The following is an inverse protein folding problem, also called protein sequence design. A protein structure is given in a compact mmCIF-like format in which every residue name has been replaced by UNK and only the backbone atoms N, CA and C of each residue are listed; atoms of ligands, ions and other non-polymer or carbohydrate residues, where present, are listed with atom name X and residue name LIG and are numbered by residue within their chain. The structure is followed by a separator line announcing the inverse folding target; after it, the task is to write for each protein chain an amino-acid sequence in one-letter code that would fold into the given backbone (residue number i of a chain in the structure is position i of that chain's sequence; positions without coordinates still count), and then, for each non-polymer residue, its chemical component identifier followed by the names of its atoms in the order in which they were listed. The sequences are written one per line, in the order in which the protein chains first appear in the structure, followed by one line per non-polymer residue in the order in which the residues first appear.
data_IF_949522267645
#
_entry.id   IF_949522267645
#
_cell.length_a   1.000
_cell.length_b   1.000
_cell.length_c   1.000
_cell.angle_alpha   90.00
_cell.angle_beta   90.00
_cell.angle_gamma   90.00
#
_symmetry.space_group_name_H-M   'P 1'
#
loop_
_entity.id
_entity.type
_entity.pdbx_description
1 polymer ?
#
# COMPACT_ATOMS: atom_id res chain seq x y z
N UNK A 1 2.21 36.89 5.37
CA UNK A 1 2.47 38.27 4.18
C UNK A 1 0.94 37.65 3.18
N UNK A 2 0.05 37.20 2.70
CA UNK A 2 0.13 36.10 1.73
C UNK A 2 -1.24 37.06 1.27
N UNK A 3 -1.46 38.58 1.40
CA UNK A 3 -2.85 39.17 1.67
C UNK A 3 -3.21 40.26 0.37
N UNK A 4 -2.26 40.09 -0.67
CA UNK A 4 -2.57 40.97 -2.25
C UNK A 4 -2.73 39.44 -3.42
N UNK A 5 -2.25 38.05 -2.65
CA UNK A 5 -1.83 37.21 -3.02
C UNK A 5 -2.64 35.65 -3.77
N UNK A 6 -4.09 36.70 -4.08
CA UNK A 6 -4.92 36.18 -4.15
C UNK A 6 -6.31 36.86 -4.69
N UNK A 7 -5.77 38.48 -4.86
CA UNK A 7 -6.75 39.68 -5.48
C UNK A 7 -5.91 40.38 -6.39
N UNK A 8 -6.12 40.06 -7.56
CA UNK A 8 -7.19 39.76 -8.65
C UNK A 8 -8.17 38.47 -8.54
N UNK A 9 -7.59 37.32 -8.06
CA UNK A 9 -8.27 35.83 -8.61
C UNK A 9 -8.79 35.83 -10.19
N UNK A 10 -7.40 36.24 -10.92
CA UNK A 10 -7.70 36.82 -12.11
C UNK A 10 -8.27 38.24 -12.47
N UNK A 11 -9.05 38.46 -11.77
CA UNK A 11 -9.68 39.94 -11.68
C UNK A 11 -10.76 39.17 -12.68
N UNK A 12 -10.43 38.97 -14.38
CA UNK A 12 -11.33 38.93 -15.25
C UNK A 12 -11.94 37.61 -15.37
N UNK A 13 -11.50 36.82 -15.04
CA UNK A 13 -11.90 35.42 -15.48
C UNK A 13 -11.65 34.12 -14.52
N UNK A 14 -12.46 34.11 -13.41
CA UNK A 14 -12.21 33.48 -12.40
C UNK A 14 -12.40 31.93 -13.01
N UNK A 15 -13.15 31.53 -13.36
CA UNK A 15 -13.49 30.04 -14.03
C UNK A 15 -12.10 29.56 -15.23
N UNK A 16 -11.58 30.28 -15.80
CA UNK A 16 -10.71 29.94 -16.78
C UNK A 16 -9.14 29.38 -16.39
N UNK A 17 -9.25 29.54 -15.32
CA UNK A 17 -7.45 28.80 -15.21
C UNK A 17 -7.96 27.39 -13.86
N UNK A 18 -6.85 26.38 -14.23
CA UNK A 18 -6.53 25.20 -13.34
C UNK A 18 -5.71 25.71 -12.16
N UNK A 19 -6.55 24.92 -10.50
CA UNK A 19 -5.93 25.75 -9.53
C UNK A 19 -4.34 25.26 -9.35
N UNK A 20 -4.21 23.70 -9.59
CA UNK A 20 -3.57 23.26 -9.60
C UNK A 20 -1.72 23.87 -10.21
N UNK A 21 -2.11 23.40 -11.76
CA UNK A 21 -1.17 24.11 -13.13
C UNK A 21 -1.14 25.17 -13.48
N UNK A 22 -2.26 26.31 -13.07
CA UNK A 22 -2.46 27.64 -13.37
C UNK A 22 -2.56 28.04 -14.64
N UNK A 23 -2.82 26.83 -15.69
CA UNK A 23 -3.12 26.94 -17.13
C UNK A 23 -4.14 27.11 -17.33
N UNK A 24 -4.90 27.67 -18.40
CA UNK A 24 -5.98 28.22 -19.21
C UNK A 24 -6.61 26.92 -19.18
N UNK A 25 -7.95 26.60 -19.32
CA UNK A 25 -8.97 25.76 -19.09
C UNK A 25 -9.45 25.75 -20.48
N UNK A 26 -9.74 24.60 -21.18
CA UNK A 26 -9.91 24.48 -22.63
C UNK A 26 -11.16 23.29 -22.71
N UNK A 27 -12.36 23.71 -22.87
CA UNK A 27 -13.47 22.78 -22.62
C UNK A 27 -14.05 23.09 -20.71
N UNK A 28 -14.53 22.18 -20.48
CA UNK A 28 -15.28 22.10 -19.26
C UNK A 28 -14.70 22.27 -17.96
N UNK A 29 -14.59 22.94 -17.19
CA UNK A 29 -13.92 22.94 -16.17
C UNK A 29 -14.74 22.15 -14.74
N UNK A 30 -13.75 21.47 -13.86
CA UNK A 30 -14.06 20.50 -13.20
C UNK A 30 -14.09 21.20 -11.61
N UNK A 31 -15.06 21.52 -10.70
CA UNK A 31 -14.73 21.98 -9.88
C UNK A 31 -14.62 20.93 -8.37
N UNK A 32 -13.36 22.01 -7.68
CA UNK A 32 -12.89 21.08 -6.33
C UNK A 32 -13.66 20.92 -5.49
N UNK A 33 -15.42 21.09 -5.47
CA UNK A 33 -16.54 20.67 -4.55
C UNK A 33 -16.95 19.49 -5.33
N UNK A 34 -16.73 19.36 -6.96
CA UNK A 34 -17.44 17.88 -6.91
C UNK A 34 -17.17 16.29 -6.51
N UNK A 35 -17.84 16.03 -6.72
CA UNK A 35 -17.69 14.44 -6.62
C UNK A 35 -17.02 13.23 -7.48
N UNK A 36 -16.10 12.47 -6.73
CA UNK A 36 -15.83 11.66 -7.48
C UNK A 36 -15.46 10.10 -6.71
N UNK A 37 -16.23 8.87 -7.90
CA UNK A 37 -16.40 8.10 -6.98
C UNK A 37 -14.57 6.94 -7.10
N UNK A 38 -14.34 6.71 -6.11
CA UNK A 38 -12.98 5.84 -6.22
C UNK A 38 -13.21 4.86 -5.47
N UNK A 39 -12.71 3.46 -5.86
CA UNK A 39 -12.80 2.22 -5.45
C UNK A 39 -14.05 1.94 -4.23
N UNK A 40 -15.31 2.66 -5.08
CA UNK A 40 -16.39 2.31 -4.67
C UNK A 40 -17.01 2.81 -3.11
N UNK A 41 -16.15 3.87 -2.77
CA UNK A 41 -16.64 5.15 -1.92
C UNK A 41 -16.84 6.74 -3.12
N UNK A 42 -17.10 7.58 -2.54
CA UNK A 42 -17.60 8.88 -2.75
C UNK A 42 -17.03 9.61 -1.83
N UNK A 43 -16.20 10.56 -2.56
CA UNK A 43 -15.24 11.86 -1.95
C UNK A 43 -15.05 12.66 -2.74
N UNK A 44 -15.14 13.92 -2.03
CA UNK A 44 -14.81 15.63 -2.75
C UNK A 44 -13.44 15.50 -3.65
N UNK A 45 -13.17 16.10 -4.74
CA UNK A 45 -12.49 16.58 -5.42
C UNK A 45 -10.99 17.00 -4.63
N UNK A 46 -11.69 18.57 -3.27
CA UNK A 46 -10.74 18.72 -2.40
C UNK A 46 -10.20 18.13 -1.54
N UNK A 47 -10.58 16.85 -0.99
CA UNK A 47 -10.40 15.43 -0.61
C UNK A 47 -9.13 15.39 -0.95
N UNK A 48 -9.46 14.54 -2.23
CA UNK A 48 -8.36 13.68 -2.77
C UNK A 48 -6.94 15.40 -2.88
N UNK A 49 -7.25 16.53 -3.23
CA UNK A 49 -6.37 16.89 -3.54
C UNK A 49 -5.56 17.47 -2.26
N UNK A 50 -6.56 17.29 -1.35
CA UNK A 50 -5.34 17.39 0.08
C UNK A 50 -4.65 15.99 0.70
N UNK A 51 -5.26 15.69 -0.09
CA UNK A 51 -4.22 14.13 0.77
C UNK A 51 -3.13 14.18 -0.53
N UNK A 52 -3.55 14.18 -1.81
CA UNK A 52 -2.54 14.29 -2.90
C UNK A 52 -1.08 15.51 -2.71
N UNK A 53 -1.55 16.55 -2.33
CA UNK A 53 -0.99 17.78 -2.23
C UNK A 53 -0.53 18.12 -0.79
N UNK A 54 -1.24 17.47 0.50
CA UNK A 54 -0.47 18.19 1.56
C UNK A 54 -2.26 19.12 2.26
N UNK A 55 -1.98 18.98 2.66
CA UNK A 55 -2.85 20.04 3.64
C UNK A 55 -2.76 21.84 3.39
N UNK A 56 -1.79 22.23 3.63
CA UNK A 56 -0.99 23.39 3.81
C UNK A 56 -0.38 24.02 1.85
N UNK A 57 -0.35 22.92 1.02
CA UNK A 57 -0.09 23.11 -0.40
C UNK A 57 -1.63 23.53 -0.76
N UNK A 58 -2.48 22.51 -0.39
CA UNK A 58 -4.64 22.70 -0.86
C UNK A 58 -4.98 24.21 -0.84
N UNK A 59 -4.51 24.27 0.70
CA UNK A 59 -5.12 25.79 1.13
C UNK A 59 -4.25 26.87 0.77
N UNK A 60 -3.40 26.81 -0.08
CA UNK A 60 -2.87 28.17 -0.47
C UNK A 60 -3.57 27.96 -1.57
N UNK A 61 -3.53 27.02 -2.99
CA UNK A 61 -4.33 26.73 -4.06
C UNK A 61 -5.70 26.63 -4.04
N UNK A 62 -6.65 26.92 -3.26
CA UNK A 62 -7.91 26.36 -3.01
C UNK A 62 -8.74 28.45 -3.46
N UNK A 63 -7.62 29.00 -3.40
CA UNK A 63 -7.24 30.16 -3.90
C UNK A 63 -8.16 29.94 -5.26
N UNK A 64 -8.52 28.92 -6.23
CA UNK A 64 -8.93 28.63 -7.45
C UNK A 64 -10.28 27.21 -7.28
N UNK A 65 -10.87 27.75 -7.88
CA UNK A 65 -12.12 26.85 -6.82
C UNK A 65 -12.02 25.20 -8.68
N UNK A 66 -11.55 25.85 -9.69
CA UNK A 66 -11.76 24.66 -10.52
C UNK A 66 -10.31 24.03 -11.10
N UNK A 67 -10.35 22.39 -11.94
CA UNK A 67 -9.64 22.24 -12.21
C UNK A 67 -9.85 22.10 -13.95
N UNK A 68 -8.57 21.57 -14.48
CA UNK A 68 -8.23 21.19 -15.93
C UNK A 68 -8.24 19.66 -15.82
N UNK A 69 -9.34 19.13 -16.73
CA UNK A 69 -9.49 17.68 -16.89
C UNK A 69 -7.88 16.81 -16.75
N UNK A 70 -6.93 17.38 -17.09
CA UNK A 70 -5.58 16.36 -16.94
C UNK A 70 -4.79 16.68 -15.70
N UNK A 71 -5.22 17.47 -14.83
CA UNK A 71 -4.68 18.26 -13.82
C UNK A 71 -5.70 16.83 -12.45
N UNK A 72 -6.98 16.63 -13.18
CA UNK A 72 -7.80 15.83 -12.06
C UNK A 72 -7.16 14.63 -12.33
N UNK A 73 -7.36 14.23 -13.68
CA UNK A 73 -7.02 12.55 -13.44
C UNK A 73 -5.57 12.31 -12.98
N UNK A 74 -4.86 13.66 -13.17
CA UNK A 74 -3.50 13.38 -12.44
C UNK A 74 -3.21 12.66 -10.93
N UNK A 75 -4.45 14.15 -10.42
CA UNK A 75 -4.26 13.82 -9.03
C UNK A 75 -4.92 12.15 -8.54
N UNK A 76 -6.50 12.32 -9.30
CA UNK A 76 -7.05 10.44 -8.99
C UNK A 76 -6.21 9.54 -9.49
N UNK A 77 -5.09 9.59 -10.15
CA UNK A 77 -4.06 8.57 -10.34
C UNK A 77 -2.55 8.53 -9.08
N UNK A 78 -2.54 9.78 -8.28
CA UNK A 78 -1.63 9.80 -7.77
C UNK A 78 -2.44 9.44 -6.16
N UNK A 79 -3.46 9.75 -5.89
CA UNK A 79 -4.39 9.24 -4.84
C UNK A 79 -4.46 7.70 -4.78
N UNK A 80 -5.00 6.95 -6.26
CA UNK A 80 -5.18 5.78 -6.13
C UNK A 80 -3.74 4.88 -6.17
N UNK A 81 -2.71 5.75 -6.43
CA UNK A 81 -1.31 5.11 -5.73
C UNK A 81 -1.17 4.99 -4.83
N UNK A 82 -1.03 6.34 -3.70
CA UNK A 82 -1.00 6.33 -2.41
C UNK A 82 -2.37 5.41 -1.65
N UNK A 83 -3.18 5.42 -2.33
CA UNK A 83 -4.46 4.38 -1.23
C UNK A 83 -3.30 2.96 -1.52
N UNK A 84 -3.32 2.48 -2.68
CA UNK A 84 -2.60 1.15 -2.82
C UNK A 84 -1.02 0.92 -2.45
N UNK A 85 -0.50 1.83 -1.98
CA UNK A 85 0.99 2.00 -1.49
C UNK A 85 0.90 1.65 -0.50
N UNK A 86 0.00 2.11 0.76
CA UNK A 86 -0.47 2.04 1.99
C UNK A 86 -0.98 0.93 2.26
N UNK A 87 -2.22 0.36 1.32
CA UNK A 87 -2.47 -1.33 1.10
C UNK A 87 -1.62 -2.25 1.44
N UNK A 88 -0.38 -1.97 0.39
CA UNK A 88 0.90 -3.02 0.10
C UNK A 88 1.63 -2.66 1.10
N UNK A 89 1.97 -1.61 1.82
CA UNK A 89 2.78 -1.51 2.78
C UNK A 89 2.11 -2.20 4.65
N UNK A 90 0.86 -2.01 4.36
CA UNK A 90 0.56 -2.98 5.75
C UNK A 90 0.48 -4.49 5.54
N UNK A 91 0.32 -5.19 4.52
CA UNK A 91 0.27 -6.18 3.90
C UNK A 91 1.82 -6.70 4.22
N UNK A 92 2.72 -6.31 4.00
CA UNK A 92 3.85 -6.22 4.29
C UNK A 92 4.17 -6.10 5.40
N UNK A 93 4.00 -5.21 6.83
CA UNK A 93 3.74 -4.89 7.49
C UNK A 93 3.91 -5.91 8.85
N UNK A 94 2.17 -6.61 8.04
CA UNK A 94 1.46 -8.05 8.92
C UNK A 94 2.13 -9.23 8.58
N UNK A 95 3.32 -9.71 7.01
CA UNK A 95 4.26 -10.16 6.85
C UNK A 95 5.61 -10.27 7.97
N UNK A 96 5.75 -9.50 7.97
CA UNK A 96 7.36 -8.90 8.28
C UNK A 96 7.03 -9.40 9.76
N UNK A 97 5.72 -8.78 10.72
CA UNK A 97 5.98 -9.52 12.07
C UNK A 97 4.99 -10.75 12.62
N UNK A 98 4.48 -11.08 11.46
CA UNK A 98 4.24 -12.71 11.28
C UNK A 98 5.46 -13.78 11.61
N UNK A 99 6.20 -13.06 10.27
CA UNK A 99 7.07 -14.03 9.99
C UNK A 99 8.89 -13.44 11.51
N UNK A 100 8.45 -12.80 11.76
CA UNK A 100 9.30 -12.58 13.21
C UNK A 100 8.66 -13.39 14.50
N UNK A 101 7.66 -13.07 14.93
CA UNK A 101 6.53 -14.14 15.92
C UNK A 101 6.86 -15.30 15.98
N UNK A 102 7.53 -15.97 14.27
CA UNK A 102 7.59 -17.27 14.05
C UNK A 102 8.92 -17.72 14.20
N UNK A 103 10.08 -16.26 13.96
CA UNK A 103 11.50 -16.88 14.34
C UNK A 103 11.77 -16.94 15.63
N UNK A 104 10.75 -16.31 16.43
CA UNK A 104 11.12 -15.68 18.48
C UNK A 104 10.78 -17.40 18.38
N UNK A 105 9.28 -17.72 18.22
CA UNK A 105 9.08 -19.00 18.58
C UNK A 105 9.35 -20.33 18.43
N UNK A 106 10.67 -20.13 17.29
CA UNK A 106 11.43 -21.02 17.21
C UNK A 106 12.54 -21.77 17.70
N UNK A 107 13.16 -20.68 18.72
CA UNK A 107 14.42 -20.73 19.52
C UNK A 107 14.04 -21.87 20.31
N UNK A 108 13.47 -21.69 20.86
CA UNK A 108 13.33 -22.97 22.35
C UNK A 108 13.65 -24.64 22.25
N UNK A 109 13.34 -25.09 21.11
CA UNK A 109 13.60 -26.13 21.09
C UNK A 109 14.55 -27.01 19.58
N UNK A 110 15.62 -26.33 19.61
CA UNK A 110 16.90 -26.53 18.47
C UNK A 110 17.94 -27.75 19.17
N UNK A 111 17.82 -28.64 19.81
CA UNK A 111 18.82 -29.88 20.18
C UNK A 111 18.62 -30.63 19.06
N UNK A 112 20.16 -30.66 18.31
CA UNK A 112 20.54 -30.86 17.37
C UNK A 112 20.37 -30.39 15.30
N UNK A 113 21.34 -30.83 14.82
CA UNK A 113 21.80 -29.89 13.46
C UNK A 113 20.39 -30.15 12.60
N UNK A 114 19.21 -29.60 12.85
CA UNK A 114 18.13 -29.43 11.91
C UNK A 114 17.78 -28.10 11.36
N UNK A 115 17.82 -28.41 9.80
CA UNK A 115 17.00 -27.01 9.06
C UNK A 115 15.56 -26.86 9.35
N UNK A 116 14.68 -25.43 9.73
CA UNK A 116 13.79 -25.09 9.86
C UNK A 116 13.18 -24.69 9.00
N UNK A 117 12.75 -24.87 7.86
CA UNK A 117 11.94 -23.97 6.86
C UNK A 117 10.68 -23.76 7.44
N UNK A 118 10.16 -22.26 6.97
CA UNK A 118 8.76 -21.47 7.52
C UNK A 118 8.43 -21.12 5.95
N UNK A 119 7.22 -21.09 5.99
CA UNK A 119 6.20 -21.02 4.79
C UNK A 119 5.25 -19.91 5.41
N UNK A 120 4.94 -18.62 4.82
CA UNK A 120 3.97 -18.13 4.83
C UNK A 120 3.25 -18.01 3.70
N UNK A 121 1.62 -18.46 4.15
CA UNK A 121 0.37 -18.40 3.25
C UNK A 121 0.01 -16.84 3.01
N UNK A 122 -0.19 -16.41 1.67
CA UNK A 122 -0.23 -14.78 1.22
C UNK A 122 -2.01 -13.94 1.20
N UNK A 123 -2.43 -15.15 1.75
CA UNK A 123 -4.41 -15.01 1.64
C UNK A 123 -4.40 -14.88 3.22
N UNK A 124 -4.20 -15.09 4.40
CA UNK A 124 -4.59 -15.21 5.39
C UNK A 124 -2.75 -14.98 5.97
N UNK A 125 -1.61 -14.86 5.99
CA UNK A 125 -0.17 -14.87 6.67
C UNK A 125 -0.09 -16.04 8.08
N UNK A 126 -1.38 -16.92 7.58
CA UNK A 126 -0.62 -18.55 8.34
C UNK A 126 0.90 -19.00 8.23
N UNK A 127 1.39 -19.01 8.79
CA UNK A 127 2.73 -19.65 9.13
C UNK A 127 2.58 -20.91 9.69
N UNK A 128 3.32 -21.65 8.86
CA UNK A 128 3.44 -23.24 8.51
C UNK A 128 4.59 -23.87 9.04
N UNK A 129 5.26 -24.12 9.60
CA UNK A 129 6.71 -25.14 10.10
C UNK A 129 7.02 -25.95 9.65
N UNK A 130 8.19 -26.71 9.61
CA UNK A 130 8.77 -27.87 8.75
C UNK A 130 10.18 -28.10 9.22
N UNK A 131 10.44 -29.23 10.17
CA UNK A 131 11.61 -29.08 10.45
C UNK A 131 12.22 -30.63 9.54
N UNK A 132 13.64 -30.55 9.44
CA UNK A 132 14.35 -31.78 8.51
C UNK A 132 15.58 -31.91 9.12
N UNK A 133 15.72 -32.89 9.72
CA UNK A 133 16.99 -33.58 9.90
C UNK A 133 18.39 -33.44 9.30
N UNK A 134 18.50 -32.88 8.62
CA UNK A 134 19.93 -32.89 7.90
C UNK A 134 19.86 -30.72 7.68
N UNK A 135 20.50 -30.54 8.07
CA UNK A 135 21.22 -28.84 7.35
C UNK A 135 21.22 -28.80 6.06
N UNK A 136 20.66 -27.57 5.65
CA UNK A 136 20.94 -27.24 3.91
C UNK A 136 22.24 -26.12 3.95
N UNK A 137 22.86 -26.44 3.05
CA UNK A 137 23.95 -25.17 2.47
C UNK A 137 23.75 -24.76 1.25
N UNK A 138 22.43 -24.88 0.90
CA UNK A 138 22.37 -23.82 -0.43
C UNK A 138 20.59 -23.38 -0.68
N UNK A 139 20.46 -22.16 -1.14
CA UNK A 139 18.93 -21.95 -1.14
C UNK A 139 18.53 -23.45 -2.55
N UNK A 140 19.21 -23.58 -3.39
CA UNK A 140 18.77 -24.59 -4.39
C UNK A 140 18.52 -26.00 -3.87
N UNK A 141 19.09 -26.17 -2.63
CA UNK A 141 18.62 -27.20 -2.01
C UNK A 141 17.61 -27.23 -1.22
N UNK A 142 17.26 -25.75 -0.80
CA UNK A 142 16.02 -25.45 0.57
C UNK A 142 14.76 -26.04 -0.13
N UNK A 143 14.84 -24.95 -1.55
CA UNK A 143 13.84 -25.25 -2.19
C UNK A 143 13.52 -26.53 -2.52
N UNK A 144 14.30 -27.34 -3.16
CA UNK A 144 13.97 -28.97 -3.00
C UNK A 144 13.50 -29.26 -2.48
N UNK A 145 13.85 -29.48 -1.38
CA UNK A 145 13.46 -30.36 0.01
C UNK A 145 12.49 -29.39 0.62
N UNK A 146 11.84 -28.09 0.49
CA UNK A 146 10.81 -27.75 0.82
C UNK A 146 9.52 -28.38 -0.07
N UNK A 147 9.63 -27.96 -1.01
CA UNK A 147 9.16 -28.42 -3.19
C UNK A 147 8.88 -29.96 -2.32
N UNK A 148 9.47 -30.87 -1.98
CA UNK A 148 9.49 -32.11 -1.64
C UNK A 148 8.24 -32.67 0.09
N UNK A 149 8.74 -31.64 1.25
CA UNK A 149 7.96 -31.79 2.06
C UNK A 149 6.31 -31.41 1.63
N UNK A 150 5.91 -30.86 0.81
CA UNK A 150 4.76 -29.95 0.60
C UNK A 150 4.17 -30.41 -0.19
N UNK A 151 4.56 -31.99 -1.33
CA UNK A 151 4.11 -32.47 -2.03
C UNK A 151 4.38 -34.04 -1.61
N UNK A 152 4.89 -34.29 -0.89
CA UNK A 152 5.10 -35.89 -0.67
C UNK A 152 4.20 -36.74 -0.01
N UNK A 153 3.10 -37.47 -0.47
CA UNK A 153 2.05 -37.81 0.39
C UNK A 153 2.72 -38.68 1.93
N UNK A 154 2.51 -38.82 2.64
CA UNK A 154 2.92 -38.62 4.02
C UNK A 154 3.63 -39.88 4.74
N UNK A 155 4.70 -39.97 4.43
CA UNK A 155 5.64 -40.68 5.94
C UNK A 155 6.27 -39.86 6.25
N UNK A 156 6.50 -38.38 6.50
CA UNK A 156 6.60 -37.06 7.53
C UNK A 156 5.73 -37.10 8.56
N UNK A 157 6.35 -37.20 9.90
CA UNK A 157 5.59 -37.20 11.36
C UNK A 157 5.31 -35.40 11.46
N UNK A 158 3.96 -35.40 11.06
CA UNK A 158 3.27 -33.68 11.28
C UNK A 158 3.36 -33.99 12.86
N UNK A 159 4.10 -33.53 13.79
CA UNK A 159 4.06 -33.31 15.11
C UNK A 159 3.20 -31.90 15.05
N UNK A 160 2.13 -32.28 15.63
CA UNK A 160 1.14 -31.59 15.60
C UNK A 160 1.09 -31.07 17.38
N UNK A 161 1.58 -30.01 17.63
CA UNK A 161 1.76 -29.87 19.34
C UNK A 161 0.29 -28.86 19.08
N UNK A 162 -0.22 -29.64 19.63
CA UNK A 162 -1.46 -29.16 19.98
C UNK A 162 -1.34 -28.17 21.44
N UNK A 163 -1.24 -27.14 21.00
CA UNK A 163 -1.51 -25.99 22.48
C UNK A 163 -2.34 -26.36 23.47
N UNK A 164 -2.43 -26.47 24.72
CA UNK A 164 -3.68 -26.45 25.75
C UNK A 164 -3.58 -25.29 26.71
#
# INVERSE_FOLDING_TARGET
MISNNLLYKIVTRKHDFCCICLKTIQGDPINIEDEVVLKGNTMKIQDVLTLVLGYETFNNLSTFEVLCKQCTQSAVGCFNFIMTAGETSDLLEDAICSLTTCLDKASESLSKDKTLFVTLDQNNFETNYYYHDKVVTSPNIALKRLYSILHSKPNIKKEIKKEI
#
